data_IF_691299129372
#
_entry.id   IF_691299129372
#
_cell.length_a   1.000
_cell.length_b   1.000
_cell.length_c   1.000
_cell.angle_alpha   90.00
_cell.angle_beta   90.00
_cell.angle_gamma   90.00
#
_symmetry.space_group_name_H-M   'P 1'
#
loop_
_entity.id
_entity.type
_entity.pdbx_description
1 polymer ?
#
# COMPACT_ATOMS: atom_id res chain seq x y z
N UNK A 1 -6.87 -14.78 1.39
CA UNK A 1 -6.19 -14.25 0.12
C UNK A 1 -6.35 -12.96 -0.44
N UNK A 2 -5.44 -12.10 -0.38
CA UNK A 2 -5.48 -10.87 -0.81
C UNK A 2 -5.39 -10.80 -2.03
N UNK A 3 -5.85 -10.37 -3.21
CA UNK A 3 -5.24 -10.40 -4.91
C UNK A 3 -4.97 -9.00 -4.61
N UNK A 4 -4.61 -8.33 -3.84
CA UNK A 4 -4.44 -7.06 -3.70
C UNK A 4 -3.03 -7.06 -3.08
N UNK A 5 -1.81 -5.83 -3.22
CA UNK A 5 -0.55 -6.17 -2.58
C UNK A 5 -0.79 -5.55 -1.43
N UNK A 6 -0.67 -6.56 -0.44
CA UNK A 6 -0.76 -6.05 1.24
C UNK A 6 0.16 -4.76 1.68
N UNK A 7 -0.22 -4.01 2.78
CA UNK A 7 0.21 -2.64 2.82
C UNK A 7 1.75 -2.80 3.46
N UNK A 8 2.25 -3.79 3.95
CA UNK A 8 3.79 -4.67 4.19
C UNK A 8 4.43 -4.59 2.48
N UNK A 9 3.79 -5.49 1.86
CA UNK A 9 4.56 -5.32 0.14
C UNK A 9 4.40 -3.96 -0.40
N UNK A 10 3.91 -2.52 0.19
CA UNK A 10 3.60 -1.18 -0.26
C UNK A 10 5.22 -0.88 0.61
N UNK A 11 5.26 -1.77 1.53
CA UNK A 11 6.01 -0.59 2.19
C UNK A 11 7.65 -1.34 1.95
N UNK A 12 7.50 -2.44 1.58
CA UNK A 12 8.82 -3.22 1.06
C UNK A 12 9.21 -2.22 -0.37
N UNK A 13 8.52 -1.84 -1.24
CA UNK A 13 8.46 -1.34 -2.30
C UNK A 13 8.85 -0.13 -1.91
N UNK A 14 8.49 0.56 -1.11
CA UNK A 14 8.60 2.31 -0.75
C UNK A 14 10.27 2.05 -0.56
N UNK A 15 10.71 1.12 0.62
CA UNK A 15 11.94 1.18 1.15
C UNK A 15 13.07 0.83 -0.17
N UNK A 16 12.70 0.03 -1.15
CA UNK A 16 13.39 0.14 -2.61
C UNK A 16 13.23 1.33 -3.69
N UNK A 17 12.65 1.61 -3.01
CA UNK A 17 12.74 3.42 -3.94
C UNK A 17 13.49 4.65 -3.37
N UNK A 18 12.93 4.61 -1.93
CA UNK A 18 14.13 5.52 -1.47
C UNK A 18 15.58 5.09 -0.21
N UNK A 19 15.88 4.05 -1.01
CA UNK A 19 17.05 3.40 -0.87
C UNK A 19 17.86 2.82 -1.93
N UNK A 20 19.17 2.30 -2.16
CA UNK A 20 19.64 1.22 -3.30
C UNK A 20 20.13 0.49 -1.69
N UNK A 21 19.16 -0.95 -2.27
CA UNK A 21 19.85 -1.82 -0.79
C UNK A 21 20.78 -2.77 -1.62
N UNK A 22 21.54 -3.46 -1.00
CA UNK A 22 22.60 -4.89 -1.36
C UNK A 22 21.57 -5.87 -1.64
N UNK A 23 22.27 -7.26 -2.23
CA UNK A 23 21.97 -8.44 -2.53
C UNK A 23 21.16 -8.76 -1.08
N UNK A 24 21.82 -8.68 0.20
CA UNK A 24 21.49 -9.18 1.44
C UNK A 24 19.79 -8.19 1.88
N UNK A 25 19.77 -7.25 1.57
CA UNK A 25 18.50 -6.34 1.76
C UNK A 25 19.06 -5.33 2.75
N UNK A 26 20.25 -4.98 2.73
CA UNK A 26 20.82 -4.01 3.85
C UNK A 26 20.77 -2.50 3.28
N UNK A 27 20.86 -1.75 3.89
CA UNK A 27 21.12 -0.58 3.03
C UNK A 27 22.31 0.27 2.51
N UNK A 28 22.93 0.50 1.43
CA UNK A 28 23.86 0.92 0.77
C UNK A 28 23.59 2.40 1.17
N UNK A 29 23.20 2.92 0.53
CA UNK A 29 22.77 4.29 0.16
C UNK A 29 21.56 4.78 0.56
N UNK A 30 21.03 6.03 0.15
CA UNK A 30 19.68 6.79 -0.27
C UNK A 30 19.90 6.66 -1.70
N UNK A 31 18.66 6.29 -2.21
CA UNK A 31 18.47 6.67 -3.78
C UNK A 31 18.32 7.87 -4.21
N UNK A 32 19.42 9.37 -4.00
CA UNK A 32 19.46 10.65 -4.31
C UNK A 32 20.57 10.19 -5.29
N UNK A 33 21.01 11.32 -6.36
CA UNK A 33 21.81 12.10 -7.06
C UNK A 33 23.15 12.37 -6.19
N UNK A 34 22.54 12.34 -4.88
CA UNK A 34 23.67 13.08 -4.01
C UNK A 34 24.88 11.95 -3.81
N UNK A 35 24.65 10.82 -3.76
CA UNK A 35 25.20 9.52 -2.95
C UNK A 35 25.18 9.23 -1.83
N UNK A 36 23.84 9.78 -0.73
CA UNK A 36 24.37 10.33 0.31
C UNK A 36 23.94 9.19 1.26
N UNK A 37 24.76 9.19 2.41
CA UNK A 37 24.56 7.70 3.09
C UNK A 37 23.22 7.76 3.91
N UNK A 38 22.72 6.38 3.65
CA UNK A 38 21.57 5.89 4.22
C UNK A 38 21.33 5.95 5.89
N UNK A 39 20.30 5.87 6.37
CA UNK A 39 19.81 6.07 8.20
C UNK A 39 20.89 4.55 8.70
N UNK A 40 21.46 4.57 9.80
CA UNK A 40 21.61 3.39 10.48
C UNK A 40 20.27 2.07 10.50
N UNK A 41 19.11 2.82 10.86
CA UNK A 41 18.17 2.05 10.53
C UNK A 41 16.83 2.61 10.54
N UNK A 42 16.09 1.72 9.85
CA UNK A 42 15.10 2.63 9.06
C UNK A 42 13.60 1.09 9.44
N UNK A 43 12.28 2.10 10.36
CA UNK A 43 11.47 1.13 10.40
C UNK A 43 10.33 1.63 9.88
N UNK A 44 9.46 0.86 8.96
CA UNK A 44 8.27 1.14 8.29
C UNK A 44 7.13 0.21 9.17
N UNK A 45 6.03 0.51 9.56
CA UNK A 45 5.16 0.46 9.96
C UNK A 45 3.58 0.21 9.77
N UNK A 46 2.41 -0.67 9.45
CA UNK A 46 1.33 -0.34 9.32
C UNK A 46 0.14 -1.14 10.02
N UNK A 47 -0.81 -1.34 9.48
CA UNK A 47 -1.62 -2.41 10.01
C UNK A 47 -1.74 -3.56 9.93
N UNK A 48 -0.82 -4.04 8.64
CA UNK A 48 -0.48 -5.30 8.56
C UNK A 48 0.99 -5.74 8.64
N UNK A 49 2.03 -5.25 9.49
CA UNK A 49 2.69 -5.41 9.90
C UNK A 49 3.89 -4.37 9.67
N UNK A 50 5.19 -4.62 9.92
CA UNK A 50 6.34 -3.60 10.21
C UNK A 50 7.14 -4.49 8.76
N UNK A 51 8.30 -3.24 8.39
CA UNK A 51 9.43 -3.72 7.65
C UNK A 51 10.68 -2.47 8.34
N UNK A 52 11.54 -3.94 8.42
CA UNK A 52 13.22 -3.17 8.60
C UNK A 52 14.25 -3.18 7.81
N UNK A 53 14.73 -2.10 7.61
CA UNK A 53 16.05 -1.90 7.34
C UNK A 53 17.46 -1.28 7.78
N UNK A 54 18.15 -1.77 7.85
CA UNK A 54 19.34 -2.09 8.64
C UNK A 54 20.71 -1.65 7.07
N UNK A 55 22.02 -0.37 7.69
CA UNK A 55 22.48 0.20 6.89
C UNK A 55 23.70 -1.05 7.08
N UNK A 56 24.15 -1.43 5.95
CA UNK A 56 25.70 -2.54 5.22
C UNK A 56 26.57 -2.51 6.67
N UNK A 57 27.02 -1.65 7.07
CA UNK A 57 28.03 -1.24 7.71
C UNK A 57 27.88 -1.03 9.32
N UNK A 58 26.39 -1.63 9.76
CA UNK A 58 26.59 -1.79 11.22
C UNK A 58 26.18 -3.01 11.30
N UNK A 59 27.27 -3.41 12.59
CA UNK A 59 27.72 -4.70 13.04
C UNK A 59 26.79 -6.02 13.19
N UNK A 60 26.74 -7.09 12.82
CA UNK A 60 25.79 -8.01 13.18
C UNK A 60 25.09 -8.17 14.15
N UNK A 61 26.35 -7.91 15.79
CA UNK A 61 25.51 -7.93 16.45
C UNK A 61 24.43 -7.21 16.97
N UNK A 62 24.60 -5.80 16.48
CA UNK A 62 23.69 -5.12 16.21
C UNK A 62 22.57 -5.22 15.20
N UNK A 63 22.61 -5.75 13.91
CA UNK A 63 21.27 -6.31 13.73
C UNK A 63 20.33 -7.36 14.23
N UNK A 64 21.33 -8.39 14.58
CA UNK A 64 20.72 -9.16 15.44
C UNK A 64 19.55 -8.97 16.52
N UNK A 65 20.26 -7.47 17.32
CA UNK A 65 19.42 -7.05 18.45
C UNK A 65 18.28 -6.33 18.05
N UNK A 66 18.26 -5.92 16.63
CA UNK A 66 17.21 -4.74 16.03
C UNK A 66 16.14 -5.85 15.65
N UNK A 67 16.60 -6.46 14.67
CA UNK A 67 15.43 -7.95 14.53
C UNK A 67 14.98 -8.22 15.13
N UNK A 68 15.48 -8.85 16.56
CA UNK A 68 14.82 -9.26 17.55
C UNK A 68 13.93 -8.50 18.20
N UNK A 69 14.10 -6.90 18.06
CA UNK A 69 12.90 -5.79 18.36
C UNK A 69 12.26 -5.51 17.42
N UNK A 70 11.91 -5.65 15.84
CA UNK A 70 11.25 -5.45 15.43
C UNK A 70 9.77 -7.01 15.04
N UNK A 71 10.75 -7.90 15.41
CA UNK A 71 10.17 -9.39 15.67
C UNK A 71 8.95 -9.22 16.38
N UNK A 72 8.87 -8.56 17.36
CA UNK A 72 8.35 -7.56 18.50
C UNK A 72 7.18 -7.03 18.13
N UNK A 73 7.67 -6.25 17.49
CA UNK A 73 6.55 -4.79 16.99
C UNK A 73 4.97 -4.99 16.68
N UNK A 74 4.15 -4.56 17.04
CA UNK A 74 2.77 -4.70 17.07
C UNK A 74 2.57 -3.85 15.83
N UNK A 75 1.83 -4.06 14.89
CA UNK A 75 1.53 -3.79 14.26
C UNK A 75 0.80 -2.26 14.11
N UNK A 76 0.82 -1.20 13.03
CA UNK A 76 0.52 0.19 13.86
C UNK A 76 -1.35 -0.05 14.18
N UNK A 77 -1.69 0.54 15.13
CA UNK A 77 -3.54 0.82 15.52
C UNK A 77 -3.54 2.35 15.09
N UNK A 78 -3.12 3.32 15.15
CA UNK A 78 -3.02 4.60 14.68
C UNK A 78 -2.09 5.55 14.18
N UNK A 79 -2.51 6.20 13.39
CA UNK A 79 -1.38 7.15 12.64
C UNK A 79 -0.38 7.52 13.58
N UNK A 80 -0.38 8.01 14.39
CA UNK A 80 0.53 9.08 15.81
C UNK A 80 0.74 8.12 16.02
N UNK A 81 0.63 6.55 16.34
CA UNK A 81 1.09 5.71 17.23
C UNK A 81 2.78 5.75 16.84
N UNK A 82 3.98 5.85 18.24
CA UNK A 82 5.32 5.73 17.78
C UNK A 82 5.91 4.25 18.18
N UNK A 83 6.15 3.53 17.81
CA UNK A 83 7.23 2.50 17.86
C UNK A 83 7.40 2.10 19.21
N UNK A 84 7.23 0.83 19.82
CA UNK A 84 6.77 0.53 20.96
C UNK A 84 8.27 0.01 21.61
N UNK A 85 9.54 -0.23 20.90
CA UNK A 85 10.60 -0.56 21.06
C UNK A 85 11.40 1.10 20.55
N UNK A 86 10.38 1.95 20.47
CA UNK A 86 11.72 2.95 19.90
C UNK A 86 13.05 3.57 20.64
N UNK A 87 12.46 3.44 21.86
CA UNK A 87 13.96 3.78 22.59
C UNK A 87 15.16 2.85 23.07
N UNK A 88 14.59 1.62 22.60
CA UNK A 88 15.49 0.28 22.70
C UNK A 88 16.54 0.63 21.26
N UNK A 89 15.77 0.90 20.64
CA UNK A 89 16.57 0.82 18.81
C UNK A 89 17.59 1.97 19.39
N UNK A 90 17.32 3.44 19.89
CA UNK A 90 18.05 4.73 19.90
C UNK A 90 19.09 4.08 21.27
N UNK A 91 18.74 3.37 22.09
CA UNK A 91 20.39 2.43 22.93
C UNK A 91 20.80 1.78 22.29
N UNK A 92 20.76 0.90 21.37
CA UNK A 92 21.44 -0.15 20.67
C UNK A 92 22.23 0.51 19.84
N UNK A 93 21.46 1.26 19.14
CA UNK A 93 22.22 1.95 18.27
C UNK A 93 23.77 3.12 18.56
N UNK A 94 22.84 3.57 19.84
CA UNK A 94 24.01 4.82 20.37
C UNK A 94 25.22 4.07 21.51
N UNK A 95 24.89 2.82 22.07
CA UNK A 95 25.92 1.86 21.79
C UNK A 95 27.52 1.58 21.11
N UNK A 96 27.18 1.74 19.62
CA UNK A 96 27.52 1.49 18.15
C UNK A 96 28.59 3.00 18.43
N UNK A 97 27.68 3.74 17.68
CA UNK A 97 28.06 5.61 17.38
C UNK A 97 26.92 6.24 18.10
N UNK A 98 27.43 7.74 18.32
CA UNK A 98 26.31 8.83 18.79
C UNK A 98 25.33 8.91 17.74
N UNK A 99 23.94 8.99 18.12
CA UNK A 99 22.87 9.52 17.79
C UNK A 99 23.21 11.01 17.14
N UNK A 100 23.51 11.41 15.86
CA UNK A 100 23.15 13.00 15.59
C UNK A 100 21.85 13.21 15.28
N UNK A 101 20.55 12.50 14.61
CA UNK A 101 19.48 13.12 14.22
C UNK A 101 18.80 11.64 14.30
N UNK A 102 17.70 11.68 14.60
CA UNK A 102 16.26 10.52 14.14
C UNK A 102 14.84 11.37 13.60
N UNK A 103 14.58 10.68 13.10
CA UNK A 103 12.79 11.41 12.27
C UNK A 103 12.05 10.03 12.33
N UNK A 104 10.76 10.79 12.82
CA UNK A 104 9.26 10.09 12.98
C UNK A 104 8.84 10.71 11.88
N UNK A 105 7.61 10.26 11.27
CA UNK A 105 6.57 10.97 10.44
C UNK A 105 5.45 10.14 9.96
N UNK A 106 4.42 10.82 9.63
CA UNK A 106 3.19 9.88 8.55
C UNK A 106 4.32 9.54 7.16
N UNK A 107 3.81 8.36 6.98
CA UNK A 107 3.90 8.17 5.43
C UNK A 107 2.75 8.41 4.62
N UNK A 108 1.77 7.84 4.97
CA UNK A 108 0.63 8.09 4.34
C UNK A 108 -0.31 7.43 4.96
N UNK A 109 -1.51 8.18 4.76
CA UNK A 109 -2.97 7.23 5.17
C UNK A 109 -3.64 7.24 3.94
N UNK A 110 -4.20 5.60 3.95
CA UNK A 110 -5.18 5.84 2.97
C UNK A 110 -6.49 6.26 3.10
N UNK A 111 -7.05 7.14 2.18
CA UNK A 111 -8.32 7.38 2.44
C UNK A 111 -8.98 5.98 2.57
N UNK A 112 -10.16 5.78 3.49
CA UNK A 112 -11.00 5.20 3.57
C UNK A 112 -12.03 5.10 2.14
N UNK A 113 -12.23 5.78 1.97
CA UNK A 113 -13.02 6.22 0.65
C UNK A 113 -12.44 7.55 -0.12
N UNK A 114 -11.94 7.31 -1.69
CA UNK A 114 -12.08 9.04 -2.51
C UNK A 114 -13.26 8.89 -2.52
N UNK A 115 -14.10 9.82 -1.83
CA UNK A 115 -15.04 10.57 -1.89
C UNK A 115 -15.20 11.20 -3.42
N UNK A 116 -15.16 11.35 -4.24
CA UNK A 116 -15.35 11.67 -5.49
C UNK A 116 -17.13 12.28 -5.72
N UNK A 117 -17.61 13.36 -5.11
CA UNK A 117 -18.76 13.85 -5.65
C UNK A 117 -18.82 13.79 -7.32
N UNK A 118 -20.05 12.98 -7.56
CA UNK A 118 -20.21 13.29 -9.30
C UNK A 118 -21.48 12.78 -9.25
N UNK A 119 -22.28 13.57 -10.51
CA UNK A 119 -23.62 13.13 -10.40
C UNK A 119 -24.31 11.81 -11.51
N UNK A 120 -23.13 11.08 -10.94
CA UNK A 120 -22.91 9.82 -12.31
C UNK A 120 -22.67 8.65 -11.39
N UNK A 121 -23.95 7.79 -11.07
CA UNK A 121 -23.64 6.64 -10.20
C UNK A 121 -23.04 5.19 -10.57
N UNK A 122 -21.84 5.28 -9.65
CA UNK A 122 -21.17 4.05 -10.16
C UNK A 122 -21.73 2.53 -9.55
N UNK A 123 -21.55 1.82 -10.48
CA UNK A 123 -22.41 0.35 -10.20
C UNK A 123 -21.38 -0.80 -10.44
N UNK A 124 -21.22 -1.34 -9.22
CA UNK A 124 -20.22 -2.22 -9.64
C UNK A 124 -20.34 -4.31 -9.79
N UNK A 125 -20.08 -4.75 -10.67
CA UNK A 125 -20.08 -6.51 -10.12
C UNK A 125 -20.86 -6.98 -8.81
N UNK A 126 -19.96 -6.80 -7.81
CA UNK A 126 -20.59 -6.94 -6.48
C UNK A 126 -21.33 -6.62 -5.65
N UNK A 127 -22.21 -5.70 -6.34
CA UNK A 127 -23.51 -5.12 -5.40
C UNK A 127 -24.36 -5.47 -5.74
N UNK A 128 -25.60 -5.39 -4.86
CA UNK A 128 -26.61 -5.16 -5.32
C UNK A 128 -27.15 -4.65 -6.50
N UNK A 129 -27.19 -3.56 -7.17
CA UNK A 129 -27.17 -2.55 -7.56
C UNK A 129 -26.83 -3.05 -9.04
N UNK A 130 -25.42 -3.66 -9.14
CA UNK A 130 -24.92 -4.61 -10.02
C UNK A 130 -26.12 -5.87 -10.58
N UNK A 131 -26.05 -6.52 -9.65
CA UNK A 131 -27.49 -7.09 -9.68
C UNK A 131 -28.23 -6.92 -10.63
N UNK A 132 -29.21 -5.90 -9.83
CA UNK A 132 -30.10 -5.47 -10.48
C UNK A 132 -29.87 -4.58 -12.14
N UNK A 133 -28.69 -4.04 -12.65
CA UNK A 133 -28.38 -3.43 -13.68
C UNK A 133 -28.48 -4.99 -14.88
N UNK A 134 -27.61 -5.62 -14.43
CA UNK A 134 -27.61 -7.08 -14.95
C UNK A 134 -29.00 -7.82 -15.62
N UNK A 135 -29.71 -7.96 -14.59
CA UNK A 135 -31.48 -8.69 -14.80
C UNK A 135 -32.02 -7.54 -15.54
N UNK A 136 -31.47 -6.02 -15.82
CA UNK A 136 -32.37 -4.82 -16.58
C UNK A 136 -31.75 -5.41 -17.64
N UNK A 137 -30.80 -5.49 -18.14
CA UNK A 137 -29.87 -6.11 -19.60
C UNK A 137 -30.38 -6.91 -19.95
N UNK A 138 -30.44 -7.95 -18.82
CA UNK A 138 -30.69 -9.14 -19.47
C UNK A 138 -32.38 -9.11 -20.12
N UNK A 139 -33.20 -8.66 -18.84
CA UNK A 139 -34.66 -8.37 -19.72
C UNK A 139 -35.01 -7.58 -20.77
N UNK A 140 -34.26 -6.34 -21.02
CA UNK A 140 -34.15 -5.64 -21.89
C UNK A 140 -33.67 -5.63 -22.96
N UNK A 141 -32.58 -6.12 -23.10
CA UNK A 141 -31.62 -6.37 -24.19
C UNK A 141 -30.19 -5.58 -23.79
N UNK A 142 -29.32 -5.80 -24.52
CA UNK A 142 -27.99 -4.45 -24.37
C UNK A 142 -28.12 -3.00 -25.20
N UNK A 143 -27.92 -2.34 -24.72
CA UNK A 143 -28.31 -0.64 -25.23
C UNK A 143 -27.16 -1.12 -27.10
N UNK A 144 -27.76 -0.17 -27.51
CA UNK A 144 -26.91 -0.16 -28.67
C UNK A 144 -25.22 0.30 -28.86
N UNK A 145 -25.06 1.42 -27.94
CA UNK A 145 -23.77 1.70 -27.66
C UNK A 145 -22.90 0.47 -27.63
N UNK A 146 -23.54 -0.17 -26.66
CA UNK A 146 -22.45 -1.37 -26.07
C UNK A 146 -22.16 -2.60 -27.15
N UNK A 147 -24.12 -3.05 -27.79
CA UNK A 147 -23.64 -3.68 -28.97
C UNK A 147 -22.96 -3.44 -30.09
N UNK A 148 -22.71 -2.17 -30.51
CA UNK A 148 -21.61 -1.56 -31.39
C UNK A 148 -20.30 -1.96 -30.65
N UNK A 149 -20.07 -1.97 -29.71
CA UNK A 149 -18.50 -1.96 -28.78
C UNK A 149 -18.25 -3.17 -28.88
N UNK A 150 -19.85 -4.39 -29.07
CA UNK A 150 -19.48 -6.06 -29.36
C UNK A 150 -19.57 -6.57 -28.16
N UNK A 151 -20.24 -5.75 -27.24
CA UNK A 151 -21.16 -6.23 -26.10
C UNK A 151 -22.37 -6.72 -26.23
N UNK A 152 -22.52 -7.83 -26.90
CA UNK A 152 -23.96 -8.58 -27.35
C UNK A 152 -25.08 -9.42 -26.29
N UNK A 153 -23.95 -9.48 -25.36
CA UNK A 153 -24.80 -10.00 -23.94
C UNK A 153 -24.72 -9.90 -22.58
N UNK A 154 -25.25 -10.10 -21.63
CA UNK A 154 -24.43 -9.81 -20.38
C UNK A 154 -23.60 -10.46 -19.96
N UNK A 155 -23.39 -11.67 -20.52
CA UNK A 155 -21.92 -12.98 -19.88
C UNK A 155 -20.95 -12.14 -20.56
N UNK A 156 -21.17 -11.24 -21.58
CA UNK A 156 -19.61 -10.75 -22.11
C UNK A 156 -19.10 -9.01 -20.93
N UNK A 157 -19.85 -9.01 -19.79
CA UNK A 157 -19.42 -8.13 -18.31
C UNK A 157 -18.83 -8.90 -17.76
N UNK A 158 -17.64 -9.47 -17.92
CA UNK A 158 -16.67 -9.97 -17.38
C UNK A 158 -16.42 -9.41 -15.50
N UNK A 159 -16.71 -9.94 -14.52
CA UNK A 159 -15.89 -9.85 -13.09
C UNK A 159 -14.67 -9.30 -13.14
N UNK A 160 -14.30 -8.61 -12.47
CA UNK A 160 -15.19 -7.39 -11.87
C UNK A 160 -14.93 -6.21 -12.90
N UNK A 161 -16.02 -6.04 -12.86
CA UNK A 161 -16.72 -4.41 -13.87
C UNK A 161 -17.00 -2.90 -12.94
N UNK A 162 -17.18 -2.27 -13.07
CA UNK A 162 -17.37 -0.76 -12.63
C UNK A 162 -18.39 -0.32 -13.63
N UNK A 163 -19.71 0.20 -13.89
CA UNK A 163 -20.41 1.02 -15.02
C UNK A 163 -20.63 2.31 -14.34
N UNK A 164 -20.32 3.17 -15.03
CA UNK A 164 -20.64 4.40 -14.71
C UNK A 164 -22.10 4.61 -15.60
N UNK A 165 -23.27 5.33 -14.73
CA UNK A 165 -25.06 5.66 -15.23
C UNK A 165 -25.14 6.72 -14.72
N UNK A 166 -25.47 7.93 -16.19
CA UNK A 166 -25.38 9.05 -16.11
C UNK A 166 -27.16 9.22 -16.07
N UNK A 167 -28.03 9.07 -15.24
CA UNK A 167 -29.57 8.64 -15.09
C UNK A 167 -30.01 7.07 -15.40
N UNK A 168 -30.44 6.88 -16.34
CA UNK A 168 -30.77 5.30 -16.78
C UNK A 168 -29.78 4.71 -17.73
N UNK A 169 -28.86 5.73 -18.10
CA UNK A 169 -28.00 5.44 -19.42
C UNK A 169 -26.40 4.88 -18.85
N UNK A 170 -26.08 3.68 -19.57
CA UNK A 170 -24.73 3.50 -19.60
C UNK A 170 -23.62 4.55 -20.47
N UNK A 171 -23.13 5.35 -19.03
CA UNK A 171 -22.36 6.29 -19.89
C UNK A 171 -20.87 6.18 -19.99
N UNK A 172 -20.29 5.06 -19.29
CA UNK A 172 -18.75 4.50 -19.36
C UNK A 172 -18.89 2.53 -18.55
N UNK A 173 -18.38 2.04 -19.37
CA UNK A 173 -17.76 1.04 -18.54
C UNK A 173 -16.39 0.69 -18.40
#
# INVERSE_FOLDING_TARGET
MCTDKCDRDLLAIRAATIFVLTDSGRILRKNNPDNAAGPRFHLAISTSGSIARIRQDVGERIVRAIESLVAGEPALRHPDSTPVHLHDYLRILAAEAPIERYDMGLIWTFQDRLEHEHPTALVGSATREGDRLLARLAGRGMPEALVALGFMDVDELWAPWCIALHGDEIASI
#
